data_IF_073818277511
#
_entry.id   IF_073818277511
#
_cell.length_a   1.000
_cell.length_b   1.000
_cell.length_c   1.000
_cell.angle_alpha   90.00
_cell.angle_beta   90.00
_cell.angle_gamma   90.00
#
_symmetry.space_group_name_H-M   'P 1'
#
loop_
_entity.id
_entity.type
_entity.pdbx_description
1 polymer ?
#
# COMPACT_ATOMS: atom_id res chain seq x y z
N UNK A 1 -25.72 -10.60 -40.59
CA UNK A 1 -24.14 -10.60 -40.73
C UNK A 1 -24.30 -9.60 -38.95
N UNK A 2 -24.15 -9.72 -37.98
CA UNK A 2 -23.91 -8.89 -37.12
C UNK A 2 -23.05 -8.23 -37.08
N UNK A 3 -22.46 -6.57 -37.11
CA UNK A 3 -21.33 -5.58 -36.83
C UNK A 3 -20.44 -6.30 -35.78
N UNK A 4 -19.36 -6.64 -35.89
CA UNK A 4 -17.97 -6.77 -34.72
C UNK A 4 -17.64 -5.29 -34.19
N UNK A 5 -17.97 -5.01 -33.02
CA UNK A 5 -17.87 -4.14 -32.25
C UNK A 5 -16.13 -4.05 -31.68
N UNK A 6 -15.41 -3.47 -32.28
CA UNK A 6 -13.90 -3.70 -32.05
C UNK A 6 -14.10 -2.95 -30.48
N UNK A 7 -12.69 -3.71 -29.74
CA UNK A 7 -12.53 -3.30 -28.50
C UNK A 7 -11.47 -1.68 -28.57
N UNK A 8 -12.06 -1.21 -28.00
CA UNK A 8 -11.25 0.08 -27.90
C UNK A 8 -10.02 -0.11 -27.10
N UNK A 9 -8.51 0.45 -27.78
CA UNK A 9 -7.71 0.11 -27.95
C UNK A 9 -7.12 0.85 -26.04
N UNK A 10 -7.45 0.07 -24.92
CA UNK A 10 -7.00 0.65 -23.61
C UNK A 10 -5.40 0.91 -23.45
N UNK A 11 -5.18 2.09 -23.72
CA UNK A 11 -3.75 3.04 -23.48
C UNK A 11 -3.24 2.49 -22.29
N UNK A 12 -2.74 1.16 -22.43
CA UNK A 12 -1.54 0.97 -21.38
C UNK A 12 -0.49 1.79 -21.33
N UNK A 13 -0.94 2.64 -19.61
CA UNK A 13 -0.14 3.80 -19.41
C UNK A 13 0.97 3.34 -19.10
N UNK A 14 1.66 2.61 -19.46
CA UNK A 14 2.88 1.89 -19.43
C UNK A 14 4.69 2.56 -18.96
N UNK A 15 4.33 3.59 -18.13
CA UNK A 15 5.44 4.04 -17.75
C UNK A 15 6.37 3.77 -16.45
N UNK A 16 5.18 2.88 -15.53
CA UNK A 16 5.66 2.75 -14.66
C UNK A 16 6.07 1.13 -14.07
N UNK A 17 6.68 0.88 -14.44
CA UNK A 17 7.65 -0.89 -14.03
C UNK A 17 6.99 -1.42 -12.34
N UNK A 18 5.72 -1.37 -12.21
CA UNK A 18 5.15 -1.68 -10.90
C UNK A 18 5.28 -2.57 -10.68
N UNK A 19 6.60 -2.16 -9.44
CA UNK A 19 6.76 -3.67 -8.15
C UNK A 19 6.40 -4.24 -7.59
N UNK A 20 5.89 -5.73 -7.87
CA UNK A 20 4.59 -6.16 -7.42
C UNK A 20 6.01 -6.95 -5.99
N UNK A 21 5.13 -7.11 -5.05
CA UNK A 21 5.36 -7.57 -3.34
C UNK A 21 6.34 -8.31 -3.40
N UNK A 22 6.87 -9.42 -4.31
CA UNK A 22 7.87 -10.30 -4.07
C UNK A 22 9.04 -9.82 -4.99
N UNK A 23 8.63 -9.05 -5.67
CA UNK A 23 10.04 -8.46 -5.53
C UNK A 23 10.64 -6.75 -4.69
N UNK A 24 9.94 -7.07 -3.94
CA UNK A 24 10.66 -6.02 -3.07
C UNK A 24 12.23 -6.61 -2.95
N UNK A 25 12.51 -5.79 -3.01
CA UNK A 25 14.27 -5.55 -1.82
C UNK A 25 14.57 -5.09 -0.47
N UNK A 26 15.07 -5.46 0.53
CA UNK A 26 15.44 -4.92 1.54
C UNK A 26 16.71 -3.55 1.55
N UNK A 27 15.95 -2.95 2.52
CA UNK A 27 17.08 -1.64 2.82
C UNK A 27 15.92 -0.46 2.41
N UNK A 28 16.56 0.63 2.25
CA UNK A 28 16.38 1.93 1.91
C UNK A 28 16.35 2.01 0.08
N UNK A 29 15.48 2.24 -0.43
CA UNK A 29 15.38 1.91 -1.85
C UNK A 29 14.32 3.30 -2.81
N UNK A 30 14.79 3.42 -3.71
CA UNK A 30 13.89 4.61 -5.13
C UNK A 30 12.95 3.46 -5.33
N UNK A 31 12.64 2.43 -4.50
CA UNK A 31 11.49 1.62 -4.98
C UNK A 31 9.96 1.78 -4.80
N UNK A 32 9.32 1.94 -5.95
CA UNK A 32 7.74 2.11 -6.30
C UNK A 32 6.85 0.72 -6.11
N UNK A 33 6.07 1.08 -5.56
CA UNK A 33 4.66 -0.07 -5.73
C UNK A 33 3.75 0.75 -6.24
N UNK A 34 2.60 0.10 -6.76
CA UNK A 34 1.16 0.07 -6.98
C UNK A 34 0.65 -0.80 -6.39
N UNK A 35 -0.46 -0.65 -4.74
CA UNK A 35 -1.09 -1.23 -4.25
C UNK A 35 -2.43 -1.06 -3.80
N UNK A 36 -3.36 -1.87 -3.92
CA UNK A 36 -4.60 -1.03 -3.54
C UNK A 36 -4.11 -1.12 -1.27
N UNK A 37 -5.09 -0.28 -0.86
CA UNK A 37 -5.01 0.27 0.18
C UNK A 37 -6.33 -0.59 0.81
N UNK A 38 -5.91 -2.02 1.34
CA UNK A 38 -6.92 -2.63 1.81
C UNK A 38 -7.71 -2.30 3.38
N UNK A 39 -7.20 -1.83 3.83
CA UNK A 39 -7.79 -1.55 5.52
C UNK A 39 -6.59 -0.35 6.05
N UNK A 40 -7.08 0.15 7.32
CA UNK A 40 -6.26 1.13 7.78
C UNK A 40 -7.11 1.22 9.42
N UNK A 41 -6.07 1.45 10.39
CA UNK A 41 -6.85 1.56 11.91
C UNK A 41 -5.88 1.94 13.11
N UNK A 42 -6.33 2.63 13.77
CA UNK A 42 -5.25 3.33 14.67
C UNK A 42 -5.05 2.03 15.80
N UNK A 43 -3.99 2.17 16.08
CA UNK A 43 -3.26 1.42 16.99
C UNK A 43 -2.83 2.20 18.46
N UNK A 44 -3.41 1.47 19.35
CA UNK A 44 -3.49 1.69 20.81
C UNK A 44 -3.20 1.46 21.43
N UNK A 45 -2.39 2.00 22.66
CA UNK A 45 -1.60 1.28 23.53
C UNK A 45 -2.32 0.55 25.17
N UNK A 46 -3.04 -0.25 25.42
CA UNK A 46 -4.20 -0.17 25.90
C UNK A 46 -3.57 -0.41 28.19
N UNK A 47 -2.00 -0.66 27.54
CA UNK A 47 -1.69 -0.75 29.13
C UNK A 47 -1.54 0.77 29.48
N UNK A 48 -1.14 1.56 27.92
CA UNK A 48 -1.27 2.76 28.82
C UNK A 48 -2.36 3.49 28.59
N UNK A 49 -3.27 3.84 29.28
CA UNK A 49 -4.38 4.44 29.21
C UNK A 49 -4.85 4.43 27.88
N UNK A 50 -5.29 4.18 26.61
CA UNK A 50 -5.10 3.62 25.28
C UNK A 50 -4.59 4.71 24.67
N UNK A 51 -3.20 4.88 25.06
CA UNK A 51 -2.41 6.08 24.21
C UNK A 51 -2.33 5.55 22.74
N UNK A 52 -2.66 6.65 21.56
CA UNK A 52 -2.33 6.31 20.66
C UNK A 52 -0.89 6.19 20.05
N UNK A 53 -0.77 4.92 19.62
CA UNK A 53 0.49 5.00 19.10
C UNK A 53 0.81 4.80 17.50
N UNK A 54 -0.18 4.87 16.56
CA UNK A 54 0.29 5.17 15.21
C UNK A 54 -0.63 4.76 14.84
N UNK A 55 -0.70 4.39 13.25
CA UNK A 55 -1.39 3.51 12.15
C UNK A 55 -1.49 2.48 11.52
N UNK A 56 -1.93 1.60 11.81
CA UNK A 56 -1.47 0.28 10.72
C UNK A 56 -2.48 0.32 9.90
N UNK A 57 -1.17 -0.08 8.37
CA UNK A 57 -2.04 0.15 6.89
C UNK A 57 -1.66 -0.94 6.60
N UNK A 58 -2.63 -1.21 6.18
CA UNK A 58 -3.06 -3.24 5.00
C UNK A 58 -3.10 -2.57 3.46
N UNK A 59 -1.84 -3.37 2.64
CA UNK A 59 -1.86 -2.96 1.34
C UNK A 59 -1.30 -4.02 0.55
N UNK A 60 -2.79 -4.30 -0.48
CA UNK A 60 -2.69 -5.70 -1.20
C UNK A 60 -2.07 -5.39 -3.01
N UNK A 61 -1.12 -6.42 -3.01
CA UNK A 61 -0.61 -6.79 -4.46
C UNK A 61 -1.62 -7.40 -4.84
N UNK A 62 -2.10 -6.87 -5.94
CA UNK A 62 -3.66 -8.28 -6.54
C UNK A 62 -3.30 -9.01 -7.54
N UNK A 63 -1.93 -8.06 -8.33
CA UNK A 63 -1.69 -9.68 -9.13
C UNK A 63 -1.16 -11.00 -8.68
N UNK A 64 -0.46 -10.65 -7.26
CA UNK A 64 0.04 -11.93 -6.57
C UNK A 64 -0.99 -12.35 -5.67
N UNK A 65 -2.04 -12.00 -5.28
CA UNK A 65 -2.60 -11.63 -4.05
C UNK A 65 -2.00 -11.93 -2.83
N UNK A 66 -1.30 -10.89 -2.59
CA UNK A 66 -0.15 -10.42 -1.40
C UNK A 66 -0.46 -9.58 -0.70
N UNK A 67 -0.65 -9.50 0.70
CA UNK A 67 -0.41 -8.77 1.34
C UNK A 67 0.84 -7.94 2.57
N UNK A 68 0.78 -6.85 2.39
CA UNK A 68 1.63 -6.49 3.04
C UNK A 68 1.45 -5.29 4.08
N UNK A 69 1.89 -5.03 5.21
CA UNK A 69 1.36 -4.41 6.28
C UNK A 69 2.53 -3.33 6.80
N UNK A 70 2.09 -1.79 7.21
CA UNK A 70 3.17 -0.39 7.13
C UNK A 70 2.31 -0.66 8.91
N UNK A 71 3.00 -0.23 9.64
CA UNK A 71 2.65 0.63 11.09
C UNK A 71 3.32 2.12 10.87
N UNK A 72 2.75 2.84 10.50
CA UNK A 72 3.08 4.77 11.15
C UNK A 72 2.84 5.07 12.48
N UNK A 73 4.30 5.77 12.73
CA UNK A 73 4.22 5.88 14.47
C UNK A 73 3.58 7.41 14.71
N UNK A 74 3.15 7.54 15.66
CA UNK A 74 2.30 8.70 16.05
C UNK A 74 2.96 9.82 15.45
N UNK A 75 4.30 10.33 15.39
CA UNK A 75 4.58 11.26 14.62
C UNK A 75 4.31 11.38 13.48
N UNK A 76 4.93 10.79 12.30
CA UNK A 76 4.44 11.04 11.06
C UNK A 76 2.88 10.91 10.86
N UNK A 77 2.18 9.83 11.66
CA UNK A 77 0.42 9.70 11.14
C UNK A 77 -0.38 10.75 11.14
N UNK A 78 0.00 11.63 11.55
CA UNK A 78 -0.85 13.07 11.22
C UNK A 78 -0.68 13.64 9.71
N UNK A 79 0.05 13.52 9.10
CA UNK A 79 0.89 13.44 7.81
C UNK A 79 -0.02 12.57 7.12
N UNK A 80 -0.40 11.59 7.15
CA UNK A 80 -0.64 10.47 5.89
C UNK A 80 -1.93 10.46 6.38
N UNK A 81 -2.53 10.87 7.55
CA UNK A 81 -4.09 9.95 7.67
C UNK A 81 -5.38 10.67 6.90
N UNK A 82 -4.83 12.14 6.43
CA UNK A 82 -5.66 12.48 5.49
C UNK A 82 -5.95 12.01 4.02
N UNK A 83 -4.37 11.16 3.82
CA UNK A 83 -4.04 10.72 2.59
C UNK A 83 -4.40 9.34 2.21
N UNK A 84 -4.75 8.75 3.62
CA UNK A 84 -5.51 7.05 3.53
C UNK A 84 -6.90 7.09 3.46
N UNK A 85 -6.95 6.28 2.50
CA UNK A 85 -8.47 5.59 1.72
C UNK A 85 -8.86 4.02 1.79
N UNK A 86 -9.42 3.66 2.35
CA UNK A 86 -9.94 2.43 2.57
C UNK A 86 -10.64 2.11 0.83
N UNK A 87 -9.72 0.82 0.14
CA UNK A 87 -10.26 0.94 -1.48
C UNK A 87 -9.97 1.71 -2.25
N UNK A 88 -8.89 2.54 -2.06
CA UNK A 88 -7.98 2.86 -2.89
C UNK A 88 -7.31 2.53 -3.60
N UNK A 89 -6.87 2.78 -4.57
CA UNK A 89 -5.40 2.21 -5.17
C UNK A 89 -4.04 3.45 -5.31
N UNK A 90 -3.44 3.08 -4.67
CA UNK A 90 -2.17 4.26 -4.00
C UNK A 90 -0.92 3.86 -4.80
N UNK A 91 -0.10 4.62 -5.48
CA UNK A 91 1.73 4.49 -5.41
C UNK A 91 2.18 4.96 -4.34
N UNK A 92 2.75 4.34 -3.62
CA UNK A 92 4.00 4.41 -2.81
C UNK A 92 5.33 4.45 -3.02
N UNK A 93 5.99 5.56 -3.10
CA UNK A 93 7.06 5.70 -3.33
C UNK A 93 8.36 6.32 -1.75
N UNK A 94 9.55 5.91 -2.79
CA UNK A 94 10.26 5.91 -1.60
C UNK A 94 10.31 5.48 -0.16
N UNK A 95 10.21 4.11 0.21
CA UNK A 95 9.95 3.35 1.40
C UNK A 95 11.26 3.08 1.67
N UNK A 96 10.93 2.39 2.75
CA UNK A 96 12.04 1.08 2.92
C UNK A 96 11.22 -0.33 3.22
N UNK A 97 12.15 -1.09 3.05
CA UNK A 97 11.44 -2.49 3.07
C UNK A 97 12.29 -3.20 4.71
N UNK A 98 11.98 -3.45 5.55
CA UNK A 98 12.19 -4.61 6.45
C UNK A 98 11.47 -5.59 6.59
N UNK A 99 12.68 -6.37 7.19
CA UNK A 99 12.02 -7.91 7.70
C UNK A 99 10.90 -7.70 8.84
N UNK A 100 9.93 -8.65 8.58
CA UNK A 100 8.88 -8.58 9.27
C UNK A 100 8.92 -9.45 10.57
N UNK A 101 9.22 -8.56 12.45
CA UNK A 101 9.52 -9.37 13.17
C UNK A 101 8.07 -10.77 13.58
N UNK A 102 8.73 -11.52 13.55
CA UNK A 102 7.39 -12.83 13.99
C UNK A 102 6.54 -12.45 15.28
N UNK A 103 6.75 -11.03 16.01
CA UNK A 103 6.11 -10.94 17.39
C UNK A 103 4.98 -9.49 16.51
N UNK A 104 3.73 -10.07 17.03
CA UNK A 104 2.71 -8.77 16.41
C UNK A 104 2.55 -9.12 14.82
N UNK A 105 3.12 -10.35 13.85
CA UNK A 105 2.48 -10.49 12.86
C UNK A 105 1.31 -10.15 12.05
N UNK A 106 0.81 -9.50 11.57
CA UNK A 106 -0.70 -9.01 10.98
C UNK A 106 -0.89 -9.87 9.63
N UNK A 107 0.29 -9.99 8.91
CA UNK A 107 0.12 -10.73 7.25
C UNK A 107 1.19 -11.70 7.33
N UNK A 108 1.14 -13.03 6.26
CA UNK A 108 2.19 -13.55 6.70
C UNK A 108 3.48 -13.23 5.17
N UNK A 109 2.91 -12.22 5.01
CA UNK A 109 4.55 -11.51 4.01
C UNK A 109 5.66 -11.63 5.05
N UNK A 110 6.89 -12.14 4.41
CA UNK A 110 7.92 -11.74 4.91
C UNK A 110 8.59 -10.52 5.50
N UNK A 111 7.81 -9.60 4.59
CA UNK A 111 8.33 -7.98 4.76
C UNK A 111 8.05 -7.04 5.19
N UNK A 112 7.83 -6.21 5.72
CA UNK A 112 7.13 -4.95 6.03
C UNK A 112 7.38 -3.93 5.17
N UNK A 113 6.60 -2.64 4.79
CA UNK A 113 6.98 -1.61 4.53
C UNK A 113 7.09 -0.41 5.68
N UNK A 114 8.22 0.31 5.42
CA UNK A 114 8.09 1.95 6.48
C UNK A 114 7.85 2.71 5.42
N UNK A 115 7.50 3.65 6.14
CA UNK A 115 7.51 5.20 5.60
C UNK A 115 8.70 5.74 6.41
N UNK A 116 9.41 6.62 5.59
CA UNK A 116 10.50 7.75 6.17
C UNK A 116 10.19 8.72 5.47
N UNK A 117 10.42 9.67 5.89
CA UNK A 117 11.05 10.88 5.15
C UNK A 117 11.73 10.78 4.07
N UNK A 118 11.16 11.10 2.64
CA UNK A 118 10.57 11.63 2.11
C UNK A 118 9.11 10.74 1.45
N UNK A 119 8.64 9.76 1.91
CA UNK A 119 7.98 8.78 1.53
C UNK A 119 6.61 9.13 1.37
N UNK A 120 6.17 9.26 -0.02
CA UNK A 120 4.85 9.74 -0.76
C UNK A 120 4.04 8.53 -1.36
N UNK A 121 2.85 9.10 -0.92
CA UNK A 121 1.49 8.31 -1.19
C UNK A 121 0.63 9.20 -1.82
N UNK A 122 0.28 8.33 -2.79
CA UNK A 122 -1.08 9.38 -4.32
C UNK A 122 -1.49 8.38 -4.23
N UNK A 123 -2.97 9.00 -4.33
CA UNK A 123 -4.39 7.92 -5.12
C UNK A 123 -4.01 7.99 -6.24
N UNK A 124 -4.16 6.74 -6.95
CA UNK A 124 -3.97 6.33 -8.57
C UNK A 124 -4.90 6.42 -9.16
N UNK A 125 -5.21 7.73 -9.87
CA UNK A 125 -6.48 8.04 -10.61
C UNK A 125 -6.74 7.29 -11.75
N UNK A 126 -7.48 5.75 -11.33
CA UNK A 126 -6.99 4.79 -12.91
C UNK A 126 -9.11 5.67 -12.93
N UNK A 127 -9.28 6.01 -13.62
CA UNK A 127 -10.36 5.84 -14.57
C UNK A 127 -10.83 4.40 -14.73
N UNK A 128 -11.47 3.93 -13.76
CA UNK A 128 -12.31 2.27 -14.35
C UNK A 128 -11.34 1.15 -13.53
N UNK A 129 -10.92 1.04 -12.11
CA UNK A 129 -10.76 0.48 -11.08
C UNK A 129 -11.65 0.21 -10.32
N UNK A 130 -12.97 -0.57 -10.58
CA UNK A 130 -13.44 -1.19 -9.67
C UNK A 130 -12.69 -1.92 -9.65
N UNK A 131 -12.51 -1.82 -7.22
CA UNK A 131 -12.54 -2.63 -6.72
C UNK A 131 -13.22 -3.33 -6.21
N UNK A 132 -14.05 -4.55 -6.84
CA UNK A 132 -14.67 -5.55 -6.39
C UNK A 132 -14.77 -5.97 -4.78
N UNK A 133 -14.67 -5.83 -3.57
CA UNK A 133 -14.73 -6.24 -2.09
C UNK A 133 -15.34 -6.82 -1.85
#
# INVERSE_FOLDING_TARGET
MPLSVSPVPQTDVSGVRHSTFESLRLGRSSQSIASGLLRFWDSLNFKKDVEFMGITVLFLDEKVNSVIHEFITVGPANHYMSSLKAGSIVKVDCFEVARCSSMYKITDHPFVIRFISPTIIDEVITSALEINL
#
